data_IF_700629668718
#
_entry.id   IF_700629668718
#
_cell.length_a   1.000
_cell.length_b   1.000
_cell.length_c   1.000
_cell.angle_alpha   90.00
_cell.angle_beta   90.00
_cell.angle_gamma   90.00
#
_symmetry.space_group_name_H-M   'P 1'
#
loop_
_entity.id
_entity.type
_entity.pdbx_description
1 polymer ?
#
# COMPACT_ATOMS: atom_id res chain seq x y z
N UNK A 1 6.78 -3.05 12.42
CA UNK A 1 5.81 -2.14 13.74
C UNK A 1 4.98 -2.73 13.80
N UNK A 2 4.97 -3.01 15.53
CA UNK A 2 3.12 -3.48 15.69
C UNK A 2 2.16 -2.37 16.02
N UNK A 3 0.92 -2.39 15.12
CA UNK A 3 0.23 -1.94 15.39
C UNK A 3 -1.15 -2.92 16.26
N UNK A 4 -1.78 -2.31 17.74
CA UNK A 4 -2.78 -2.86 18.37
C UNK A 4 -3.92 -2.35 17.50
N UNK A 5 -4.31 -3.40 16.82
CA UNK A 5 -5.82 -2.84 16.47
C UNK A 5 -6.85 -2.74 17.70
N UNK A 6 -7.76 -1.82 18.01
CA UNK A 6 -8.95 -2.33 19.03
C UNK A 6 -10.37 -2.33 18.04
N UNK A 7 -10.90 -3.93 18.52
CA UNK A 7 -11.95 -4.12 17.84
C UNK A 7 -13.45 -3.34 18.90
N UNK A 8 -14.52 -3.54 18.49
CA UNK A 8 -16.21 -2.82 18.92
C UNK A 8 -16.09 -3.78 19.92
N UNK A 9 -15.84 -5.18 20.19
CA UNK A 9 -15.84 -5.56 21.43
C UNK A 9 -14.84 -5.57 22.67
N UNK A 10 -14.21 -4.41 22.12
CA UNK A 10 -12.91 -4.24 23.30
C UNK A 10 -11.52 -5.27 23.04
N UNK A 11 -11.95 -6.39 22.40
CA UNK A 11 -10.32 -7.32 22.05
C UNK A 11 -9.74 -6.06 21.14
N UNK A 12 -8.18 -6.81 21.51
CA UNK A 12 -7.15 -6.34 20.71
C UNK A 12 -6.41 -7.18 19.74
N UNK A 13 -6.38 -6.87 18.44
CA UNK A 13 -6.06 -7.70 17.36
C UNK A 13 -4.15 -7.35 17.05
N UNK A 14 -3.75 -7.31 17.75
CA UNK A 14 -1.71 -7.59 17.18
C UNK A 14 -1.32 -7.54 15.69
N UNK A 15 -1.06 -6.19 15.04
CA UNK A 15 -0.61 -6.06 13.83
C UNK A 15 0.63 -6.22 13.77
N UNK A 16 1.03 -7.10 13.03
CA UNK A 16 2.51 -6.73 12.58
C UNK A 16 2.89 -6.77 11.45
N UNK A 17 2.95 -5.75 11.43
CA UNK A 17 3.83 -5.14 9.38
C UNK A 17 4.64 -5.61 8.88
N UNK A 18 5.90 -5.60 10.15
CA UNK A 18 7.52 -6.11 9.52
C UNK A 18 7.51 -7.48 9.27
N UNK A 19 6.43 -8.21 9.92
CA UNK A 19 6.07 -9.49 9.62
C UNK A 19 5.71 -10.24 8.41
N UNK A 20 4.68 -9.03 7.96
CA UNK A 20 4.18 -8.78 6.24
C UNK A 20 5.09 -8.57 5.56
N UNK A 21 6.05 -7.63 6.12
CA UNK A 21 7.26 -7.20 5.00
C UNK A 21 8.22 -8.56 4.92
N UNK A 22 8.63 -9.38 5.79
CA UNK A 22 9.55 -10.25 5.85
C UNK A 22 8.80 -11.39 4.75
N UNK A 23 7.21 -11.69 4.90
CA UNK A 23 6.68 -12.43 4.21
C UNK A 23 7.25 -11.81 2.23
N UNK A 24 6.54 -10.61 2.42
CA UNK A 24 6.87 -10.19 1.00
C UNK A 24 7.86 -10.47 0.53
N UNK A 25 8.97 -9.98 1.11
CA UNK A 25 10.71 -10.43 0.90
C UNK A 25 10.70 -12.16 0.47
N UNK A 26 10.57 -12.89 1.47
CA UNK A 26 10.91 -14.15 0.71
C UNK A 26 10.02 -14.40 -0.40
N UNK A 27 8.59 -13.50 -0.38
CA UNK A 27 7.77 -13.83 -1.83
C UNK A 27 8.16 -13.49 -3.13
N UNK A 28 9.05 -11.74 -3.03
CA UNK A 28 9.98 -11.27 -4.04
C UNK A 28 11.20 -12.04 -4.79
N UNK A 29 11.99 -12.82 -3.21
CA UNK A 29 12.74 -13.63 -3.73
C UNK A 29 12.86 -14.81 -4.40
N UNK A 30 11.45 -15.24 -4.20
CA UNK A 30 11.02 -16.86 -4.48
C UNK A 30 10.72 -16.28 -6.23
N UNK A 31 9.76 -15.49 -6.43
CA UNK A 31 9.09 -15.43 -7.62
C UNK A 31 9.53 -14.15 -8.70
N UNK A 32 10.11 -13.39 -7.93
CA UNK A 32 11.35 -12.04 -8.93
C UNK A 32 12.52 -12.30 -9.16
N UNK A 33 13.31 -12.50 -10.26
CA UNK A 33 14.67 -12.73 -10.06
C UNK A 33 15.58 -11.24 -9.96
N UNK A 34 16.52 -12.16 -9.27
CA UNK A 34 17.65 -10.81 -9.47
C UNK A 34 17.21 -9.38 -8.92
N UNK A 35 15.95 -9.37 -7.62
CA UNK A 35 15.41 -8.10 -7.62
C UNK A 35 15.94 -7.55 -5.67
N UNK A 36 16.27 -6.87 -5.39
CA UNK A 36 16.60 -6.26 -4.14
C UNK A 36 15.42 -5.97 -3.42
N UNK A 37 15.59 -6.15 -2.21
CA UNK A 37 14.15 -5.89 -1.46
C UNK A 37 14.95 -4.70 -0.21
N UNK A 38 14.56 -3.56 -0.23
CA UNK A 38 14.70 -2.90 0.88
C UNK A 38 13.54 -2.05 1.82
N UNK A 39 13.47 -2.48 2.92
CA UNK A 39 12.35 -1.94 4.24
C UNK A 39 12.34 -0.76 4.26
N UNK A 40 11.81 -0.15 4.22
CA UNK A 40 11.83 1.49 4.96
C UNK A 40 10.82 1.65 6.05
N UNK A 41 11.69 1.46 7.27
CA UNK A 41 11.20 0.98 9.04
C UNK A 41 11.41 2.12 9.90
N UNK A 42 10.43 2.27 10.88
CA UNK A 42 11.08 3.18 12.06
C UNK A 42 12.49 2.32 13.12
N UNK A 43 12.49 2.93 13.74
CA UNK A 43 13.86 2.61 14.80
C UNK A 43 13.36 1.30 15.64
N UNK A 44 11.79 0.87 15.67
CA UNK A 44 11.48 0.11 17.03
C UNK A 44 11.39 -0.82 15.68
N UNK A 45 10.85 -0.96 14.19
CA UNK A 45 11.04 -1.78 13.45
C UNK A 45 12.24 -2.57 13.25
N UNK A 46 13.01 -1.72 12.90
CA UNK A 46 14.67 -2.48 12.93
C UNK A 46 15.09 -3.10 14.13
N UNK A 47 15.00 -2.41 15.89
CA UNK A 47 14.99 -3.34 16.50
C UNK A 47 14.42 -4.11 16.80
N UNK A 48 13.17 -4.63 16.38
CA UNK A 48 12.29 -5.82 16.13
C UNK A 48 12.64 -6.98 15.15
N UNK A 49 13.51 -6.28 13.98
CA UNK A 49 13.88 -7.25 13.19
C UNK A 49 15.77 -7.98 13.89
N UNK A 50 16.42 -6.84 14.40
CA UNK A 50 17.84 -7.35 15.39
C UNK A 50 17.52 -8.66 15.81
N UNK A 51 16.33 -7.93 16.76
CA UNK A 51 15.86 -8.99 17.77
C UNK A 51 15.76 -10.35 17.23
N UNK A 52 15.03 -10.76 16.38
CA UNK A 52 14.67 -11.77 15.82
C UNK A 52 15.70 -12.25 14.80
N UNK A 53 16.73 -11.92 14.41
CA UNK A 53 17.71 -12.45 13.54
C UNK A 53 17.07 -12.23 11.69
N UNK A 54 16.40 -11.14 11.25
CA UNK A 54 15.31 -11.51 10.57
C UNK A 54 15.96 -10.31 9.56
N UNK A 55 17.02 -9.31 9.60
CA UNK A 55 17.80 -8.34 8.73
C UNK A 55 17.93 -8.98 7.51
N UNK A 56 18.21 -10.47 7.88
CA UNK A 56 19.00 -11.16 6.05
C UNK A 56 18.34 -10.69 5.09
N UNK A 57 16.63 -10.80 5.60
CA UNK A 57 15.66 -10.68 4.67
C UNK A 57 15.57 -9.77 3.15
N UNK A 58 15.98 -8.70 3.75
CA UNK A 58 16.27 -7.70 3.18
C UNK A 58 17.91 -6.90 3.01
N UNK A 59 17.90 -6.45 1.50
CA UNK A 59 19.45 -6.23 1.19
C UNK A 59 19.57 -4.72 2.04
N UNK A 60 18.92 -3.77 1.63
CA UNK A 60 19.09 -2.61 2.77
C UNK A 60 17.55 -2.35 3.72
N UNK A 61 17.76 -1.96 4.88
CA UNK A 61 16.81 -1.46 5.74
C UNK A 61 17.06 0.28 6.07
N UNK A 62 15.89 1.02 5.84
CA UNK A 62 16.24 2.68 5.88
C UNK A 62 15.06 2.38 6.67
N UNK A 63 16.15 3.50 7.59
CA UNK A 63 15.24 3.86 8.76
C UNK A 63 14.74 5.36 8.87
N UNK A 64 13.54 5.82 9.21
CA UNK A 64 12.89 6.82 9.35
C UNK A 64 11.95 7.23 10.68
N UNK A 65 12.50 7.83 11.49
CA UNK A 65 12.03 8.03 12.49
C UNK A 65 10.85 9.65 12.38
N UNK A 66 10.20 9.67 11.77
CA UNK A 66 9.73 10.50 11.64
C UNK A 66 8.13 10.66 12.72
N UNK A 67 8.67 11.11 13.79
CA UNK A 67 7.52 11.65 14.74
C UNK A 67 6.48 12.42 14.26
N UNK A 68 5.47 12.03 13.39
CA UNK A 68 4.57 12.93 13.00
C UNK A 68 3.96 13.73 14.32
N UNK A 69 4.56 14.99 14.96
CA UNK A 69 4.33 15.81 16.05
C UNK A 69 3.21 16.62 15.42
N UNK A 70 1.85 16.28 15.85
CA UNK A 70 0.70 17.04 15.35
C UNK A 70 0.44 18.24 15.83
N UNK A 71 0.75 19.28 16.08
CA UNK A 71 0.83 20.25 16.71
C UNK A 71 1.19 21.78 16.23
N UNK A 72 1.16 21.89 14.85
CA UNK A 72 1.33 22.84 14.13
C UNK A 72 -0.22 23.99 13.82
N UNK A 73 0.24 25.03 14.04
CA UNK A 73 -1.19 25.57 13.87
C UNK A 73 -1.88 25.56 12.21
N UNK A 74 -1.04 24.62 11.73
CA UNK A 74 -1.62 24.17 10.23
C UNK A 74 -2.09 22.68 10.30
N UNK A 75 -1.60 22.03 11.75
CA UNK A 75 -1.55 20.62 11.50
C UNK A 75 -2.91 19.88 11.70
N UNK A 76 -3.83 19.94 10.62
CA UNK A 76 -4.76 19.75 10.62
C UNK A 76 -5.25 18.13 10.44
N UNK A 77 -3.66 17.17 10.30
CA UNK A 77 -3.69 15.63 9.57
C UNK A 77 -4.36 15.12 11.10
N UNK A 78 -5.35 15.63 11.70
CA UNK A 78 -5.68 15.33 13.49
C UNK A 78 -6.40 13.93 13.68
N UNK A 79 -6.44 12.81 12.64
CA UNK A 79 -7.12 11.73 12.69
C UNK A 79 -5.55 10.98 12.76
N UNK A 80 -5.33 10.58 13.94
CA UNK A 80 -4.28 9.41 14.21
C UNK A 80 -5.11 8.14 14.34
N UNK A 81 -5.87 7.96 13.99
CA UNK A 81 -6.90 6.44 13.51
C UNK A 81 -7.60 5.99 12.34
N UNK A 82 -7.58 5.36 12.12
CA UNK A 82 -8.48 5.21 11.20
C UNK A 82 -9.43 3.94 11.32
N UNK A 83 -10.62 3.61 11.19
CA UNK A 83 -11.45 2.87 11.14
C UNK A 83 -11.29 2.23 9.82
N UNK A 84 -11.41 0.76 10.04
CA UNK A 84 -11.59 -0.32 8.80
C UNK A 84 -12.74 -1.37 9.47
N UNK A 85 -13.00 -2.27 8.90
CA UNK A 85 -13.68 -3.37 8.85
C UNK A 85 -12.76 -4.61 8.81
N UNK A 86 -12.54 -5.46 9.70
CA UNK A 86 -11.86 -6.40 9.77
C UNK A 86 -13.02 -7.76 10.04
N UNK A 87 -13.71 -8.59 8.95
CA UNK A 87 -14.80 -9.14 8.89
C UNK A 87 -15.90 -8.39 8.91
N UNK A 88 -16.89 -8.92 9.74
CA UNK A 88 -17.80 -8.08 10.69
C UNK A 88 -17.62 -6.94 11.62
N UNK A 89 -16.69 -6.73 12.37
CA UNK A 89 -15.70 -5.83 13.50
C UNK A 89 -15.38 -4.80 12.69
N UNK A 90 -15.39 -3.69 13.24
CA UNK A 90 -14.50 -2.25 12.85
C UNK A 90 -13.92 -2.29 14.03
N UNK A 91 -12.31 -2.14 13.44
CA UNK A 91 -11.25 -1.94 14.26
C UNK A 91 -10.90 -0.56 14.11
N UNK A 92 -9.61 -0.05 14.95
CA UNK A 92 -9.70 1.48 14.58
C UNK A 92 -7.93 1.37 15.16
N UNK A 93 -7.27 1.49 13.99
CA UNK A 93 -5.87 1.33 14.05
C UNK A 93 -5.24 2.92 13.93
N UNK A 94 -3.64 2.91 14.85
CA UNK A 94 -3.28 4.25 13.86
C UNK A 94 -2.97 4.57 12.80
N UNK A 95 -2.73 5.70 12.37
CA UNK A 95 -2.82 5.86 11.07
C UNK A 95 -1.25 6.38 10.63
N UNK A 96 -0.58 5.38 10.31
CA UNK A 96 1.14 5.74 10.22
C UNK A 96 1.70 6.10 8.45
N UNK A 97 0.74 5.46 8.15
CA UNK A 97 1.30 5.35 6.91
C UNK A 97 1.33 6.78 6.09
N UNK A 98 1.84 7.89 6.14
CA UNK A 98 1.78 9.17 5.62
C UNK A 98 3.53 9.16 5.23
N UNK A 99 4.58 8.26 5.34
CA UNK A 99 5.85 8.83 4.56
C UNK A 99 6.37 8.41 3.43
N UNK A 100 4.68 7.70 2.50
CA UNK A 100 4.66 7.50 1.35
C UNK A 100 5.34 8.96 0.46
N UNK A 101 5.46 9.63 0.34
CA UNK A 101 5.74 10.28 -0.07
C UNK A 101 7.47 10.57 -0.26
N UNK A 102 7.73 10.01 0.88
CA UNK A 102 9.15 10.26 1.04
C UNK A 102 10.21 8.92 0.64
N UNK A 103 9.81 8.05 -0.83
CA UNK A 103 10.00 7.00 -0.71
C UNK A 103 11.10 7.65 -2.08
N UNK A 104 10.90 8.42 -3.08
CA UNK A 104 12.41 8.65 -4.05
C UNK A 104 12.93 8.94 -2.97
N UNK A 105 13.07 9.67 -1.93
CA UNK A 105 14.57 10.22 -1.34
C UNK A 105 15.32 8.68 -0.97
N UNK A 106 13.91 8.15 -0.49
CA UNK A 106 14.39 7.03 1.07
C UNK A 106 14.71 5.45 0.02
N UNK A 107 14.70 5.84 -1.12
CA UNK A 107 15.12 4.12 -2.28
C UNK A 107 15.92 4.58 -2.58
N UNK A 108 17.07 3.56 -2.00
CA UNK A 108 18.66 3.75 -2.84
C UNK A 108 18.68 3.52 -4.29
N UNK A 109 17.51 2.69 -5.00
CA UNK A 109 17.88 2.39 -5.78
C UNK A 109 17.47 3.14 -7.49
N UNK A 110 17.69 3.25 -8.54
CA UNK A 110 17.72 3.94 -9.75
C UNK A 110 15.93 3.60 -10.17
N UNK A 111 15.70 2.27 -10.14
CA UNK A 111 14.10 1.86 -10.40
C UNK A 111 13.80 1.19 -9.12
N UNK A 112 12.99 1.86 -9.25
CA UNK A 112 11.83 1.10 -7.57
C UNK A 112 9.98 0.64 -8.03
N UNK A 113 9.95 -0.65 -7.27
CA UNK A 113 8.87 -0.64 -7.28
C UNK A 113 8.25 -0.34 -5.63
N UNK A 114 7.83 0.58 -5.63
CA UNK A 114 7.20 0.74 -4.16
C UNK A 114 5.62 -0.43 -3.72
N UNK A 115 5.69 -0.75 -2.82
CA UNK A 115 4.25 -1.92 -2.51
C UNK A 115 3.98 -1.49 -1.07
N UNK A 116 2.69 -1.50 -0.86
CA UNK A 116 2.20 -1.54 0.78
C UNK A 116 2.41 -3.41 0.71
N UNK A 117 2.81 -2.90 2.24
CA UNK A 117 3.30 -4.33 3.20
C UNK A 117 2.47 -5.92 3.21
N UNK A 118 1.05 -5.47 3.11
CA UNK A 118 0.45 -6.32 2.57
C UNK A 118 -0.42 -6.33 1.22
N UNK A 119 0.55 -6.17 0.31
CA UNK A 119 0.17 -6.88 -0.99
C UNK A 119 1.36 -7.55 -1.32
N UNK A 120 1.16 -8.90 -1.12
CA UNK A 120 1.72 -10.10 -1.50
C UNK A 120 2.13 -10.98 -3.14
N UNK A 121 3.80 -10.81 -3.43
CA UNK A 121 3.36 -11.08 -4.77
C UNK A 121 3.80 -12.66 -4.93
N UNK A 122 3.11 -12.94 -5.78
CA UNK A 122 3.30 -15.09 -5.78
C UNK A 122 3.42 -15.07 -7.13
N UNK A 123 3.44 -14.22 -8.12
CA UNK A 123 4.01 -13.93 -9.43
C UNK A 123 5.16 -13.21 -10.25
N UNK A 124 5.81 -13.00 -10.98
CA UNK A 124 6.95 -12.22 -11.54
C UNK A 124 6.17 -11.27 -12.39
N UNK A 125 5.02 -10.95 -12.63
CA UNK A 125 4.71 -9.96 -13.48
C UNK A 125 5.02 -8.19 -13.23
N UNK A 126 5.50 -8.61 -11.92
CA UNK A 126 6.34 -6.72 -11.59
C UNK A 126 7.60 -6.87 -12.33
N UNK A 127 8.17 -7.98 -12.46
CA UNK A 127 9.57 -7.91 -13.24
C UNK A 127 9.84 -7.15 -14.59
N UNK A 128 8.21 -7.52 -15.39
CA UNK A 128 8.03 -6.58 -16.49
C UNK A 128 8.17 -5.22 -16.17
N UNK A 129 7.58 -4.48 -15.38
CA UNK A 129 7.61 -2.80 -14.62
C UNK A 129 9.30 -2.87 -15.08
N UNK A 130 10.49 -3.70 -15.05
CA UNK A 130 11.99 -2.95 -15.31
C UNK A 130 12.44 -2.53 -16.43
N UNK A 131 11.62 -3.12 -17.15
CA UNK A 131 12.08 -3.41 -18.54
C UNK A 131 10.94 -2.47 -19.32
N UNK A 132 10.31 -1.28 -18.73
CA UNK A 132 9.96 -0.40 -19.06
C UNK A 132 10.57 1.20 -18.91
N UNK A 133 10.63 1.79 -20.07
CA UNK A 133 11.06 3.20 -20.76
C UNK A 133 9.95 4.51 -19.42
N UNK A 134 9.24 3.86 -18.84
CA UNK A 134 8.38 5.05 -18.03
C UNK A 134 8.94 5.43 -17.05
N UNK A 135 8.91 6.32 -16.46
CA UNK A 135 9.70 6.99 -15.47
C UNK A 135 8.58 6.61 -14.07
N UNK A 136 7.26 6.52 -14.28
CA UNK A 136 6.32 6.30 -13.57
C UNK A 136 5.16 5.66 -14.06
N UNK A 137 4.69 4.65 -13.14
CA UNK A 137 3.68 3.62 -13.62
C UNK A 137 2.81 3.46 -12.32
N UNK A 138 1.49 3.80 -12.09
CA UNK A 138 0.70 3.57 -10.96
C UNK A 138 -0.59 2.65 -11.82
N UNK A 139 -0.83 2.28 -10.00
CA UNK A 139 -2.50 1.16 -10.53
C UNK A 139 -3.69 2.21 -10.47
N UNK A 140 -4.66 1.77 -11.60
CA UNK A 140 -5.21 2.48 -12.39
C UNK A 140 -6.65 1.55 -12.14
N UNK A 141 -6.81 0.83 -12.48
CA UNK A 141 -7.24 -0.61 -12.29
C UNK A 141 -7.10 -1.34 -11.07
N UNK A 142 -8.31 -1.99 -10.81
CA UNK A 142 -8.17 -2.72 -9.43
C UNK A 142 -9.56 -3.54 -9.48
N UNK A 143 -9.01 -5.01 -9.04
CA UNK A 143 -10.07 -5.82 -9.25
C UNK A 143 -10.12 -6.26 -7.78
N UNK A 144 -11.38 -6.82 -7.43
CA UNK A 144 -11.60 -7.48 -6.28
C UNK A 144 -12.06 -9.29 -6.31
N UNK A 145 -10.81 -9.81 -5.71
CA UNK A 145 -11.33 -11.22 -6.31
C UNK A 145 -12.20 -11.77 -5.75
N UNK A 146 -12.80 -11.51 -4.59
CA UNK A 146 -14.29 -12.35 -4.44
C UNK A 146 -15.80 -11.94 -5.04
N UNK A 147 -15.08 -11.00 -6.03
CA UNK A 147 -16.42 -10.71 -7.04
C UNK A 147 -15.95 -10.78 -8.37
N UNK A 148 -15.28 -12.53 -7.90
CA UNK A 148 -14.46 -12.78 -9.61
C UNK A 148 -14.14 -11.35 -10.49
N UNK A 149 -13.34 -10.38 -9.98
CA UNK A 149 -12.38 -9.29 -10.67
C UNK A 149 -13.41 -8.28 -11.27
N UNK A 150 -14.72 -8.03 -10.78
CA UNK A 150 -15.50 -6.80 -10.69
C UNK A 150 -14.09 -5.58 -10.12
N UNK A 151 -14.42 -4.88 -10.89
CA UNK A 151 -13.93 -3.47 -10.30
C UNK A 151 -14.57 -2.58 -9.49
N UNK A 152 -13.38 -2.63 -8.69
CA UNK A 152 -14.02 -1.54 -7.26
C UNK A 152 -14.36 -0.27 -8.12
N UNK A 153 -15.31 0.24 -7.71
CA UNK A 153 -16.08 1.70 -8.20
C UNK A 153 -15.37 2.75 -7.68
N UNK A 154 -13.98 2.76 -7.44
CA UNK A 154 -13.35 4.11 -6.80
C UNK A 154 -12.35 4.73 -8.16
N UNK A 155 -13.21 4.93 -9.45
CA UNK A 155 -12.95 5.47 -10.64
C UNK A 155 -12.38 7.01 -10.31
N UNK A 156 -12.68 7.60 -9.26
CA UNK A 156 -12.75 9.14 -9.19
C UNK A 156 -12.35 9.63 -7.46
N UNK A 157 -11.99 10.18 -7.41
CA UNK A 157 -12.02 10.89 -5.95
C UNK A 157 -13.18 11.11 -5.15
N UNK A 158 -13.62 11.58 -5.96
CA UNK A 158 -15.63 11.95 -5.90
C UNK A 158 -16.10 11.95 -7.38
N UNK A 159 -17.25 11.84 -7.29
CA UNK A 159 -18.17 11.45 -8.94
C UNK A 159 -18.14 12.78 -9.68
N UNK A 160 -17.67 13.74 -9.43
CA UNK A 160 -17.76 15.13 -10.24
C UNK A 160 -15.84 15.86 -10.13
N UNK A 161 -15.29 14.67 -9.87
CA UNK A 161 -13.90 15.00 -9.64
C UNK A 161 -12.70 14.17 -10.70
N UNK A 162 -11.62 14.19 -10.24
CA UNK A 162 -10.31 14.21 -10.59
C UNK A 162 -10.43 11.87 -10.84
N UNK A 163 -10.03 11.40 -11.54
CA UNK A 163 -9.54 10.03 -11.97
C UNK A 163 -8.70 9.60 -10.48
N UNK A 164 -8.85 8.69 -10.12
CA UNK A 164 -8.66 7.70 -8.55
C UNK A 164 -7.13 6.56 -8.82
N UNK A 165 -6.15 7.03 -8.57
CA UNK A 165 -5.02 5.63 -8.34
C UNK A 165 -4.68 5.19 -7.14
N UNK A 166 -4.81 4.27 -6.98
CA UNK A 166 -4.08 3.77 -5.94
C UNK A 166 -2.48 3.18 -5.80
N UNK A 167 -2.06 3.89 -4.64
CA UNK A 167 -0.86 4.29 -4.22
C UNK A 167 -0.19 2.75 -3.73
N UNK A 168 -1.15 1.38 -3.85
CA UNK A 168 -0.75 0.28 -3.43
C UNK A 168 0.31 -0.29 -4.13
N UNK A 169 0.63 -0.42 -5.23
CA UNK A 169 1.73 -0.63 -6.17
C UNK A 169 2.20 0.57 -7.31
N UNK A 170 3.76 1.38 -6.84
CA UNK A 170 3.83 2.33 -7.73
C UNK A 170 5.23 2.25 -8.16
N UNK A 171 5.39 2.10 -9.66
CA UNK A 171 6.79 1.99 -10.14
C UNK A 171 7.54 3.10 -10.40
N UNK A 172 8.52 3.48 -10.05
CA UNK A 172 9.12 4.76 -10.33
C UNK A 172 10.62 4.70 -10.51
N UNK A 173 11.19 5.63 -11.46
CA UNK A 173 12.76 5.60 -11.94
C UNK A 173 13.80 6.99 -10.97
N UNK A 174 14.93 7.31 -10.96
CA UNK A 174 15.30 8.37 -10.47
C UNK A 174 15.39 9.55 -11.54
N UNK A 175 14.07 9.58 -11.89
CA UNK A 175 14.18 10.97 -12.55
C UNK A 175 13.11 12.09 -12.44
N UNK A 176 13.52 13.52 -13.42
CA UNK A 176 12.76 14.33 -12.83
C UNK A 176 11.61 14.23 -12.59
N UNK A 177 10.54 13.82 -13.31
CA UNK A 177 9.21 13.76 -13.43
C UNK A 177 8.95 12.60 -12.62
N UNK A 178 8.98 11.57 -11.79
CA UNK A 178 9.08 11.20 -10.28
C UNK A 178 9.64 11.98 -9.33
N UNK A 179 10.67 12.52 -9.05
CA UNK A 179 11.09 13.76 -7.99
C UNK A 179 10.08 15.03 -8.12
N UNK A 180 9.38 15.38 -9.35
CA UNK A 180 8.18 16.23 -9.24
C UNK A 180 6.85 16.02 -8.38
N UNK A 181 6.57 14.33 -9.05
CA UNK A 181 5.61 13.85 -8.30
C UNK A 181 5.27 13.29 -7.19
N UNK A 182 6.50 12.92 -6.38
CA UNK A 182 6.84 12.97 -5.04
C UNK A 182 6.72 14.40 -4.07
N UNK A 183 7.68 15.63 -4.88
CA UNK A 183 7.33 16.68 -4.27
C UNK A 183 6.07 16.84 -4.19
N UNK A 184 5.42 17.20 -5.26
CA UNK A 184 3.47 17.42 -5.13
C UNK A 184 2.98 16.28 -4.42
N UNK A 185 3.04 15.06 -4.22
CA UNK A 185 2.46 14.48 -3.47
C UNK A 185 2.79 14.69 -1.72
N UNK A 186 3.73 15.54 -1.64
CA UNK A 186 4.25 16.18 -0.22
C UNK A 186 3.60 17.07 0.34
N UNK A 187 3.29 18.26 -1.07
CA UNK A 187 3.22 19.47 -0.92
C UNK A 187 1.32 19.23 -0.51
N UNK A 188 0.61 18.48 -1.31
CA UNK A 188 -0.82 17.72 -1.17
C UNK A 188 -0.86 17.67 0.47
N UNK A 189 0.06 16.81 0.73
CA UNK A 189 -0.13 16.36 2.58
C UNK A 189 0.17 17.27 3.30
N UNK A 190 0.91 18.06 2.73
CA UNK A 190 0.82 19.47 4.18
C UNK A 190 -0.25 20.18 3.86
N UNK A 191 -1.09 20.23 3.10
CA UNK A 191 -2.00 21.32 2.40
C UNK A 191 -3.30 20.39 2.37
N UNK A 192 -3.30 19.66 3.14
CA UNK A 192 -4.39 18.25 2.99
C UNK A 192 -6.06 18.74 2.91
N UNK A 193 -5.88 19.81 3.85
CA UNK A 193 -7.45 20.27 4.38
C UNK A 193 -7.90 21.40 2.70
N UNK A 194 -6.48 22.14 2.20
CA UNK A 194 -6.85 23.17 1.37
C UNK A 194 -7.33 21.83 0.14
N UNK A 195 -6.22 21.05 -0.14
CA UNK A 195 -6.85 20.19 -1.19
C UNK A 195 -8.12 19.47 -1.10
N UNK A 196 -8.41 19.02 -0.19
CA UNK A 196 -9.88 18.32 0.04
C UNK A 196 -11.02 19.48 -0.15
N UNK A 197 -10.78 20.62 -0.09
CA UNK A 197 -12.24 21.61 -0.70
C UNK A 197 -11.61 21.62 -1.89
N UNK A 198 -10.54 22.21 -2.66
CA UNK A 198 -10.60 22.09 -4.30
C UNK A 198 -11.18 20.89 -4.62
N UNK A 199 -11.24 19.24 -4.07
CA UNK A 199 -11.18 18.15 -4.96
C UNK A 199 -12.61 17.63 -4.36
N UNK A 200 -12.81 18.75 -3.81
CA UNK A 200 -14.53 17.83 -2.70
C UNK A 200 -14.58 16.72 -2.35
N UNK A 201 -13.19 16.39 -1.49
CA UNK A 201 -13.22 15.24 -0.68
C UNK A 201 -13.60 15.31 0.82
N UNK A 202 -14.41 14.57 1.69
CA UNK A 202 -14.25 14.57 3.05
C UNK A 202 -13.40 14.29 4.00
N UNK A 203 -12.78 13.01 3.31
CA UNK A 203 -11.76 12.50 4.44
C UNK A 203 -11.09 13.39 5.46
N UNK A 204 -11.04 13.64 6.52
CA UNK A 204 -10.06 13.76 7.20
C UNK A 204 -8.59 13.92 7.38
N UNK A 205 -8.83 12.36 7.48
CA UNK A 205 -7.75 11.65 7.16
C UNK A 205 -6.24 11.21 6.18
N UNK A 206 -5.38 11.90 5.94
CA UNK A 206 -4.79 11.82 4.74
C UNK A 206 -4.69 10.18 4.24
N UNK A 207 -4.68 10.45 2.63
CA UNK A 207 -4.60 9.45 1.96
C UNK A 207 -3.85 9.57 0.52
N UNK A 208 -2.57 8.28 0.90
CA UNK A 208 -1.67 8.44 -0.05
C UNK A 208 -2.54 8.07 -1.84
N UNK A 209 -3.48 7.49 -1.81
CA UNK A 209 -3.90 7.40 -3.11
C UNK A 209 -4.57 8.48 -3.58
N UNK A 210 -5.12 9.48 -2.65
CA UNK A 210 -5.44 10.58 -3.12
C UNK A 210 -4.28 11.72 -3.12
N UNK A 211 -3.28 12.04 -2.68
CA UNK A 211 -1.99 12.26 -2.99
C UNK A 211 -1.74 12.36 -4.08
N UNK A 212 -1.44 11.17 -4.43
CA UNK A 212 -0.90 10.80 -5.73
C UNK A 212 -2.07 11.25 -7.27
N UNK A 213 -3.20 10.95 -7.15
CA UNK A 213 -4.38 11.62 -7.79
C UNK A 213 -4.15 12.27 -8.33
N UNK A 214 -4.15 13.70 -7.00
CA UNK A 214 -4.14 14.73 -7.41
C UNK A 214 -2.46 15.45 -7.90
N UNK A 215 -1.59 14.63 -7.34
CA UNK A 215 -0.15 14.74 -7.80
C UNK A 215 -0.18 14.68 -9.58
N UNK A 216 -0.75 13.59 -9.84
CA UNK A 216 -0.87 13.13 -11.05
C UNK A 216 -1.74 14.06 -11.84
N UNK A 217 -2.83 14.56 -11.25
CA UNK A 217 -3.82 15.67 -12.07
C UNK A 217 -2.75 17.11 -12.10
N UNK A 218 -2.17 17.41 -11.04
CA UNK A 218 -1.23 18.71 -11.05
C UNK A 218 -0.15 18.52 -12.54
N UNK A 219 0.73 17.55 -12.19
CA UNK A 219 1.51 17.45 -13.44
C UNK A 219 0.98 17.29 -14.60
N UNK A 220 -0.21 16.76 -15.03
CA UNK A 220 -0.69 16.62 -16.55
C UNK A 220 -1.36 18.08 -17.18
N UNK A 221 -1.94 18.53 -16.08
CA UNK A 221 -2.23 20.15 -16.27
C UNK A 221 -1.32 20.99 -17.20
N UNK A 222 0.14 20.71 -15.86
CA UNK A 222 1.32 21.35 -16.54
C UNK A 222 2.05 21.15 -17.40
N UNK A 223 2.09 19.74 -17.70
CA UNK A 223 3.15 19.51 -18.68
C UNK A 223 2.10 18.94 -19.69
N UNK A 224 2.54 18.79 -20.72
CA UNK A 224 1.55 18.06 -22.37
C UNK A 224 2.47 16.54 -22.66
N UNK A 225 3.54 16.57 -21.47
CA UNK A 225 4.47 15.32 -22.27
C UNK A 225 4.49 15.10 -20.97
N UNK A 226 4.09 14.90 -19.50
CA UNK A 226 3.81 14.29 -18.51
C UNK A 226 2.86 13.14 -18.87
N UNK A 227 3.16 11.56 -19.22
CA UNK A 227 2.41 10.87 -19.35
C UNK A 227 2.18 10.13 -18.37
N UNK A 228 1.00 9.78 -17.28
CA UNK A 228 0.99 9.15 -16.21
C UNK A 228 0.92 7.59 -16.82
N UNK A 229 1.36 6.82 -16.91
CA UNK A 229 1.26 5.64 -17.60
C UNK A 229 0.51 4.28 -16.15
N UNK A 230 -0.27 3.87 -16.64
CA UNK A 230 -1.00 3.15 -15.72
C UNK A 230 -0.59 1.64 -15.86
N UNK A 231 -0.61 0.99 -14.83
CA UNK A 231 0.30 -0.74 -14.47
C UNK A 231 -0.80 -1.05 -15.82
N UNK A 232 0.19 -2.07 -16.74
CA UNK A 232 -0.30 -2.76 -17.74
C UNK A 232 -1.18 -4.11 -17.46
N UNK A 233 -1.57 -4.37 -15.94
CA UNK A 233 -2.54 -5.20 -15.21
C UNK A 233 -3.21 -4.87 -14.05
N UNK A 234 -4.28 -4.82 -13.77
CA UNK A 234 -4.94 -4.81 -12.28
C UNK A 234 -4.56 -5.35 -11.01
N UNK A 235 -4.38 -4.18 -10.52
CA UNK A 235 -4.47 -4.73 -8.65
C UNK A 235 -5.21 -5.28 -8.67
N UNK A 236 -5.09 -7.19 -8.13
CA UNK A 236 -6.10 -7.35 -7.21
C UNK A 236 -5.94 -7.41 -6.48
N UNK A 237 -7.21 -6.99 -5.58
CA UNK A 237 -7.50 -6.86 -3.81
C UNK A 237 -8.71 -7.68 -3.37
N UNK A 238 -8.22 -8.17 -2.33
CA UNK A 238 -9.18 -8.37 -1.24
C UNK A 238 -9.78 -7.54 -0.14
N UNK A 239 -11.01 -7.17 -0.43
CA UNK A 239 -11.74 -6.34 0.85
C UNK A 239 -11.65 -6.99 1.54
N UNK A 240 -11.84 -5.97 2.57
CA UNK A 240 -12.16 -6.79 4.58
C UNK A 240 -12.66 -7.70 4.63
N UNK A 241 -13.80 -8.23 3.77
CA UNK A 241 -14.49 -8.88 4.06
C UNK A 241 -14.34 -10.41 3.79
N UNK A 242 -13.56 -11.08 5.33
CA UNK A 242 -13.04 -12.32 5.59
C UNK A 242 -12.32 -13.58 3.89
N UNK A 243 -11.38 -13.41 4.26
CA UNK A 243 -10.24 -14.63 3.65
C UNK A 243 -9.96 -15.47 4.40
N UNK A 244 -9.98 -16.21 4.33
CA UNK A 244 -9.34 -17.86 4.77
C UNK A 244 -8.42 -18.14 3.95
N UNK A 245 -6.70 -18.41 3.69
CA UNK A 245 -6.28 -18.63 2.71
C UNK A 245 -5.92 -20.39 3.16
N UNK A 246 -6.47 -21.33 2.46
CA UNK A 246 -5.71 -22.74 2.44
C UNK A 246 -5.00 -22.89 1.58
N UNK A 247 -4.13 -23.66 1.50
CA UNK A 247 -3.12 -24.55 0.81
C UNK A 247 -3.56 -23.99 -0.61
N UNK A 248 -2.86 -22.55 -1.29
CA UNK A 248 -2.86 -21.76 -2.55
C UNK A 248 -4.52 -21.99 -2.91
N UNK A 249 -5.32 -21.91 -2.15
CA UNK A 249 -6.87 -21.14 -2.67
C UNK A 249 -7.23 -20.59 -1.59
N UNK A 250 -7.65 -18.77 -2.09
CA UNK A 250 -8.54 -17.97 -1.65
C UNK A 250 -9.63 -18.44 -0.87
N UNK A 251 -10.05 -18.70 0.16
CA UNK A 251 -11.55 -18.66 0.40
C UNK A 251 -12.52 -17.37 1.06
N UNK A 252 -13.33 -17.15 0.20
CA UNK A 252 -14.37 -15.74 1.04
C UNK A 252 -15.81 -16.45 1.22
N UNK A 253 -15.50 -15.46 2.03
CA UNK A 253 -16.84 -15.35 2.82
C UNK A 253 -17.71 -14.51 2.10
N UNK A 254 -18.90 -14.78 1.52
CA UNK A 254 -19.78 -13.98 1.35
C UNK A 254 -21.30 -13.86 1.80
N UNK A 255 -21.46 -12.62 2.63
CA UNK A 255 -22.63 -12.97 3.68
C UNK A 255 -22.58 -14.50 4.59
N UNK A 256 -23.43 -15.68 4.38
CA UNK A 256 -23.07 -16.51 5.26
C UNK A 256 -22.65 -17.99 4.49
N UNK A 257 -22.40 -17.80 3.48
CA UNK A 257 -22.00 -18.62 2.21
C UNK A 257 -20.42 -18.61 2.18
N UNK A 258 -19.11 -19.66 2.13
CA UNK A 258 -18.24 -19.86 1.42
C UNK A 258 -17.78 -20.13 0.41
N UNK A 259 -17.39 -19.49 -0.63
CA UNK A 259 -17.02 -20.03 -1.81
C UNK A 259 -15.58 -19.71 -1.88
N UNK A 260 -15.25 -20.86 -2.27
CA UNK A 260 -13.32 -20.83 -2.81
C UNK A 260 -13.15 -19.88 -4.13
N UNK A 261 -11.70 -19.60 -4.43
CA UNK A 261 -11.68 -19.23 -5.47
C UNK A 261 -10.15 -20.01 -5.29
N UNK A 262 -9.94 -20.55 -7.28
CA UNK A 262 -8.05 -20.72 -7.35
C UNK A 262 -7.39 -19.75 -7.67
N UNK A 263 -7.20 -18.57 -7.22
CA UNK A 263 -6.20 -17.94 -7.53
C UNK A 263 -4.52 -17.94 -6.78
N UNK A 264 -4.38 -19.13 -7.44
CA UNK A 264 -2.86 -19.49 -6.07
C UNK A 264 -1.95 -18.78 -7.10
N UNK A 265 -1.93 -17.89 -7.78
CA UNK A 265 -0.64 -17.21 -8.68
C UNK A 265 -0.39 -15.99 -8.51
N UNK A 266 -1.51 -15.14 -8.18
CA UNK A 266 -1.98 -13.60 -8.65
C UNK A 266 -1.21 -12.89 -7.43
N UNK A 267 -0.70 -12.08 -7.86
CA UNK A 267 -0.01 -10.52 -6.75
C UNK A 267 -1.80 -10.10 -6.55
N UNK A 268 -1.37 -9.96 -5.00
CA UNK A 268 -2.83 -9.56 -4.82
C UNK A 268 -2.72 -8.80 -2.96
N UNK A 269 -2.99 -7.41 -2.92
CA UNK A 269 -3.24 -6.63 -2.11
C UNK A 269 -4.47 -7.12 -1.41
N UNK A 270 -3.84 -7.57 0.29
CA UNK A 270 -5.12 -8.30 0.87
C UNK A 270 -5.17 -7.00 2.79
N UNK A 271 -6.27 -6.83 2.22
CA UNK A 271 -6.64 -5.22 2.70
C UNK A 271 -7.08 -5.84 4.17
N UNK A 272 -7.77 -6.77 4.46
CA UNK A 272 -7.93 -7.58 5.75
C UNK A 272 -6.85 -8.42 6.46
N UNK A 273 -6.43 -7.44 7.53
CA UNK A 273 -5.28 -7.71 8.58
C UNK A 273 -5.05 -9.07 9.13
N UNK A 274 -6.32 -9.37 9.39
CA UNK A 274 -6.20 -10.54 9.97
C UNK A 274 -5.41 -12.19 9.21
N UNK A 275 -6.27 -12.10 7.56
CA UNK A 275 -5.80 -12.66 6.90
C UNK A 275 -4.39 -12.30 6.16
N UNK A 276 -4.11 -11.03 6.25
CA UNK A 276 -2.99 -10.63 6.26
C UNK A 276 -1.53 -11.30 7.01
N UNK A 277 -1.91 -11.18 8.45
CA UNK A 277 -1.27 -11.88 9.29
C UNK A 277 -0.84 -13.70 8.80
N UNK A 278 -2.20 -14.35 9.17
CA UNK A 278 -2.01 -15.53 8.60
C UNK A 278 -1.49 -16.42 7.08
N UNK A 279 -1.68 -15.05 6.18
CA UNK A 279 -0.77 -15.41 5.22
C UNK A 279 0.69 -15.41 5.84
N UNK A 280 0.98 -13.62 6.17
CA UNK A 280 2.81 -13.94 6.68
C UNK A 280 3.04 -14.85 7.42
N UNK A 281 2.31 -15.41 8.21
CA UNK A 281 2.66 -16.90 9.24
C UNK A 281 2.87 -17.87 8.37
N UNK A 282 2.21 -18.46 7.41
CA UNK A 282 2.75 -19.15 6.35
C UNK A 282 3.85 -19.25 5.39
N UNK A 283 3.83 -18.11 4.95
CA UNK A 283 5.37 -17.74 4.20
C UNK A 283 6.67 -17.74 5.18
N UNK A 284 6.34 -17.38 6.23
CA UNK A 284 7.33 -16.92 6.99
C UNK A 284 7.99 -18.55 8.03
N UNK A 285 7.18 -19.48 7.79
CA UNK A 285 7.27 -20.82 8.39
C UNK A 285 7.53 -22.06 7.53
N UNK A 286 7.10 -21.86 6.37
CA UNK A 286 7.33 -23.15 5.24
C UNK A 286 8.09 -22.45 4.02
#
# INVERSE_FOLDING_TARGET
>A
FNSVAHTSDNSSVEINYIKMAIANSILIKRHMKNNQVCLVTDSNGKKYLEKQDKLYHFDHVVVQDKQYKGKGPNDNLVVNTRAMRNGTDTIRLPWQNQSRPDAYKLSPYDKTILLDSDYFVFDDILDKLFDTDYNVLCGAHVGEVSQQGTLIDYKRLHHQTIKMYWATVLYFTKSYEAELLFKIMNSVKTNWQYYGKLYKFASKTYRNDFALSIAIHMLRAKQEVFKTYELPFKIMCVADKNIMTSNNAFVFRKGDTWAGSSFPTQNVHVMNKQSAMEISERVCNG
#
